data_IF_955062285905
#
_entry.id   IF_955062285905
#
_cell.length_a   1.000
_cell.length_b   1.000
_cell.length_c   1.000
_cell.angle_alpha   90.00
_cell.angle_beta   90.00
_cell.angle_gamma   90.00
#
_symmetry.space_group_name_H-M   'P 1'
#
loop_
_entity.id
_entity.type
_entity.pdbx_description
1 polymer ?
#
# COMPACT_ATOMS: atom_id res chain seq x y z
N UNK A 1 15.10 37.40 -7.11
CA UNK A 1 15.34 35.98 -7.81
C UNK A 1 14.75 34.94 -6.67
N UNK A 2 13.93 34.77 -5.52
CA UNK A 2 13.73 33.98 -4.85
C UNK A 2 13.42 32.88 -5.39
N UNK A 3 14.13 31.53 -5.31
CA UNK A 3 13.36 30.12 -5.90
C UNK A 3 12.73 29.46 -4.62
N UNK A 4 11.27 29.56 -5.78
CA UNK A 4 10.00 29.00 -4.86
C UNK A 4 10.52 27.58 -5.07
N UNK A 5 10.98 27.40 -3.99
CA UNK A 5 11.14 25.71 -4.18
C UNK A 5 9.55 24.69 -4.10
N UNK A 6 9.61 23.85 -5.04
CA UNK A 6 8.34 23.82 -5.64
C UNK A 6 7.48 22.14 -4.47
N UNK A 7 5.94 22.64 -4.26
CA UNK A 7 5.54 21.74 -3.15
C UNK A 7 6.08 20.40 -2.97
N UNK A 8 6.44 19.62 -4.17
CA UNK A 8 6.73 18.53 -4.21
C UNK A 8 8.11 18.27 -3.03
N UNK A 9 9.35 18.84 -3.39
CA UNK A 9 10.37 19.12 -3.10
C UNK A 9 10.40 19.50 -1.34
N UNK A 10 9.77 20.10 -0.99
CA UNK A 10 9.41 20.47 0.32
C UNK A 10 9.03 19.39 1.54
N UNK A 11 7.72 18.82 0.78
CA UNK A 11 7.35 17.49 1.80
C UNK A 11 8.36 16.48 1.52
N UNK A 12 8.83 16.30 0.75
CA UNK A 12 10.01 14.84 0.48
C UNK A 12 11.10 15.27 1.33
N UNK A 13 11.69 16.72 1.65
CA UNK A 13 12.83 16.92 2.55
C UNK A 13 12.38 16.92 3.86
N UNK A 14 11.06 17.26 4.26
CA UNK A 14 10.18 17.01 5.45
C UNK A 14 10.22 15.59 6.24
N UNK A 15 9.69 14.92 4.94
CA UNK A 15 9.35 13.51 5.43
C UNK A 15 10.99 12.64 5.69
N UNK A 16 11.96 12.86 4.56
CA UNK A 16 13.41 12.45 4.90
C UNK A 16 14.33 13.01 6.22
N UNK A 17 13.70 14.18 6.61
CA UNK A 17 14.77 15.12 7.83
C UNK A 17 13.44 14.17 9.12
N UNK A 18 12.25 13.84 9.19
CA UNK A 18 11.79 13.43 10.42
C UNK A 18 12.28 11.87 10.18
N UNK A 19 12.45 11.67 9.52
CA UNK A 19 13.05 9.68 9.36
C UNK A 19 14.36 10.01 10.33
N UNK A 20 15.92 10.81 10.03
CA UNK A 20 16.52 11.35 9.81
C UNK A 20 17.16 11.78 11.57
N UNK A 21 15.57 12.09 11.92
CA UNK A 21 15.81 12.66 13.69
C UNK A 21 16.33 12.60 14.51
N UNK A 22 15.60 11.21 14.63
CA UNK A 22 16.21 10.20 15.51
C UNK A 22 17.71 9.71 15.75
N UNK A 23 18.07 9.31 14.71
CA UNK A 23 19.20 8.76 14.14
C UNK A 23 20.39 9.72 14.87
N UNK A 24 20.31 11.06 14.00
CA UNK A 24 20.82 12.29 14.56
C UNK A 24 20.94 12.76 16.16
N UNK A 25 20.21 12.78 16.30
CA UNK A 25 19.80 12.84 17.95
C UNK A 25 20.70 11.96 18.97
N UNK A 26 20.50 10.87 18.27
CA UNK A 26 20.86 9.51 19.38
C UNK A 26 22.41 9.53 19.36
N UNK A 27 22.71 9.69 18.11
CA UNK A 27 24.47 9.50 17.68
C UNK A 27 25.29 11.06 17.99
N UNK A 28 24.47 11.73 17.81
CA UNK A 28 25.42 13.08 18.61
C UNK A 28 25.37 13.31 19.91
N UNK A 29 24.37 12.81 20.67
CA UNK A 29 24.23 12.84 22.17
C UNK A 29 25.09 11.95 23.00
N UNK A 30 25.43 10.69 21.90
CA UNK A 30 26.63 9.29 22.31
C UNK A 30 27.79 10.10 22.08
N UNK A 31 28.25 11.14 21.27
CA UNK A 31 29.63 11.73 20.86
C UNK A 31 29.41 12.52 22.10
N UNK A 32 28.76 13.37 22.42
CA UNK A 32 28.78 14.58 23.25
C UNK A 32 29.02 14.03 24.70
N UNK A 33 28.50 13.02 25.00
CA UNK A 33 28.84 12.38 26.21
C UNK A 33 30.07 11.69 26.78
N UNK A 34 30.57 11.15 25.13
CA UNK A 34 32.09 10.38 24.78
C UNK A 34 33.09 11.37 25.67
N UNK A 35 33.10 12.68 24.40
CA UNK A 35 33.81 13.79 25.32
C UNK A 35 33.69 14.39 26.27
N UNK A 36 32.40 14.71 27.06
CA UNK A 36 32.35 14.75 28.32
C UNK A 36 32.91 13.97 29.15
N UNK A 37 32.89 12.74 28.99
CA UNK A 37 33.66 11.70 29.74
C UNK A 37 35.44 12.06 29.81
N UNK A 38 35.74 11.87 28.22
CA UNK A 38 36.82 12.00 28.12
C UNK A 38 37.64 13.60 29.16
N UNK A 39 37.31 14.77 29.45
CA UNK A 39 36.95 15.62 30.23
C UNK A 39 37.53 15.68 31.76
N UNK A 40 36.03 14.87 31.77
CA UNK A 40 35.61 14.21 33.33
C UNK A 40 36.68 13.41 34.05
N UNK A 41 36.93 12.52 33.32
CA UNK A 41 38.38 11.66 33.77
C UNK A 41 39.56 11.86 33.34
N UNK A 42 40.00 13.27 32.47
CA UNK A 42 41.22 14.05 32.59
C UNK A 42 42.25 12.78 31.87
N UNK A 43 40.96 12.45 30.81
CA UNK A 43 42.18 11.77 29.92
C UNK A 43 43.19 12.05 28.62
N UNK A 44 42.96 13.61 28.30
CA UNK A 44 43.62 14.35 27.81
C UNK A 44 44.85 14.64 28.05
N UNK A 45 46.64 15.09 28.15
CA UNK A 45 48.08 15.21 28.79
C UNK A 45 48.58 16.48 29.16
N UNK A 46 47.24 17.14 27.66
CA UNK A 46 47.44 18.59 27.39
C UNK A 46 46.70 19.25 28.27
N UNK A 47 47.19 20.51 28.30
CA UNK A 47 46.37 21.79 28.56
C UNK A 47 45.50 22.41 27.22
N UNK A 48 46.61 22.54 26.01
CA UNK A 48 46.00 22.53 24.29
C UNK A 48 44.44 21.37 24.24
N UNK A 49 45.51 20.10 24.27
CA UNK A 49 44.36 19.08 24.13
C UNK A 49 42.71 19.06 25.01
N UNK A 50 42.97 19.62 25.51
CA UNK A 50 41.41 19.67 26.79
C UNK A 50 41.07 21.20 25.90
N UNK A 51 41.64 22.19 25.62
CA UNK A 51 40.85 23.10 24.62
C UNK A 51 40.09 23.31 24.05
N UNK A 52 40.87 22.08 22.68
CA UNK A 52 40.58 21.23 21.78
C UNK A 52 38.91 20.61 22.16
N UNK A 53 39.10 19.79 22.97
CA UNK A 53 37.86 18.87 23.21
C UNK A 53 36.56 20.01 23.79
N UNK A 54 36.68 20.61 24.70
CA UNK A 54 35.89 21.76 25.26
C UNK A 54 35.40 22.08 23.59
N UNK A 55 36.03 22.87 22.83
CA UNK A 55 35.65 23.62 21.92
C UNK A 55 35.05 22.48 20.55
N UNK A 56 35.22 21.36 20.52
CA UNK A 56 34.72 20.66 19.88
C UNK A 56 33.31 20.02 20.68
N UNK A 57 33.44 20.03 21.67
CA UNK A 57 32.15 19.52 22.76
C UNK A 57 31.06 21.04 22.53
N UNK A 58 31.90 22.04 22.43
CA UNK A 58 30.55 22.88 21.93
C UNK A 58 29.54 23.38 21.05
N UNK A 59 30.35 22.83 19.94
CA UNK A 59 29.69 22.66 18.50
C UNK A 59 29.26 21.80 18.47
N UNK A 60 29.22 20.12 19.33
CA UNK A 60 28.79 19.09 18.60
C UNK A 60 27.30 19.12 19.94
N UNK A 61 27.31 20.39 20.45
CA UNK A 61 26.21 20.87 22.09
C UNK A 61 25.26 21.50 20.81
N UNK A 62 25.82 22.77 20.24
CA UNK A 62 24.88 24.06 19.38
C UNK A 62 24.53 22.95 18.35
N UNK A 63 24.97 21.88 17.85
CA UNK A 63 24.69 20.92 16.71
C UNK A 63 23.41 20.20 17.28
N UNK A 64 23.72 19.16 18.61
CA UNK A 64 22.36 18.85 19.12
C UNK A 64 21.26 19.34 19.19
N UNK A 65 21.53 21.03 20.48
CA UNK A 65 20.22 21.77 19.89
C UNK A 65 19.48 22.56 18.43
N UNK A 66 20.31 22.43 17.68
CA UNK A 66 19.80 22.62 16.49
C UNK A 66 19.33 21.38 16.07
N UNK A 67 19.43 19.94 16.05
CA UNK A 67 18.72 19.02 15.56
C UNK A 67 16.91 18.86 16.93
N UNK A 68 17.34 19.01 17.84
CA UNK A 68 16.22 19.36 18.87
C UNK A 68 15.15 20.39 18.32
N UNK A 69 15.47 21.52 17.76
CA UNK A 69 14.94 22.52 17.07
C UNK A 69 14.69 22.58 15.89
N UNK A 70 14.58 21.48 15.02
CA UNK A 70 14.10 20.59 13.53
C UNK A 70 15.00 20.95 12.67
N UNK A 71 16.02 21.72 12.78
CA UNK A 71 17.28 22.25 12.00
C UNK A 71 17.98 20.82 11.67
N UNK A 72 18.40 20.02 11.02
CA UNK A 72 18.76 19.01 11.41
C UNK A 72 20.57 19.34 10.28
N UNK A 73 20.15 20.37 9.58
CA UNK A 73 21.67 20.60 8.50
C UNK A 73 23.26 21.08 9.19
N UNK A 74 22.76 21.57 10.16
CA UNK A 74 23.89 21.63 11.05
C UNK A 74 24.42 20.33 11.43
N UNK A 75 23.67 19.98 12.41
CA UNK A 75 24.44 18.70 12.98
C UNK A 75 24.67 17.86 12.15
N UNK A 76 24.36 17.57 11.09
CA UNK A 76 24.61 16.53 10.43
C UNK A 76 26.37 16.70 9.31
N UNK A 77 26.43 18.25 9.07
CA UNK A 77 27.50 18.45 8.80
C UNK A 77 28.86 18.83 9.64
N UNK A 78 28.65 19.69 11.05
CA UNK A 78 29.08 19.94 11.80
C UNK A 78 30.09 18.83 12.76
N UNK A 79 28.89 18.08 12.79
CA UNK A 79 29.36 16.92 13.61
C UNK A 79 30.76 15.69 13.10
N UNK A 80 30.41 15.39 12.05
CA UNK A 80 31.53 14.59 11.60
C UNK A 80 32.84 15.44 11.17
N UNK A 81 32.64 16.42 11.06
CA UNK A 81 33.45 17.90 10.42
C UNK A 81 34.58 18.02 11.84
N UNK A 82 33.94 18.20 12.85
CA UNK A 82 34.21 18.84 14.09
C UNK A 82 35.06 17.92 14.68
N UNK A 83 34.54 16.16 14.81
CA UNK A 83 35.22 14.40 15.25
C UNK A 83 36.42 14.91 14.30
N UNK A 84 36.52 15.08 12.84
CA UNK A 84 37.82 14.47 12.06
C UNK A 84 38.55 16.09 12.87
N UNK A 85 38.23 17.21 12.75
CA UNK A 85 39.06 18.21 13.05
C UNK A 85 40.13 17.99 14.21
N UNK A 86 39.04 17.53 15.65
CA UNK A 86 39.79 17.23 16.57
C UNK A 86 40.82 16.12 16.87
N UNK A 87 40.22 15.00 16.04
CA UNK A 87 41.19 13.77 15.78
C UNK A 87 42.59 14.05 15.40
N UNK A 88 41.90 14.99 14.20
CA UNK A 88 43.45 15.37 13.46
C UNK A 88 44.81 16.10 14.08
N UNK A 89 43.75 16.84 15.19
CA UNK A 89 44.73 17.50 16.12
C UNK A 89 45.30 16.45 17.13
N UNK A 90 44.57 15.91 17.40
CA UNK A 90 45.62 14.76 18.37
C UNK A 90 46.62 14.24 17.94
N UNK A 91 46.43 13.85 16.28
CA UNK A 91 47.32 13.05 15.54
C UNK A 91 48.59 13.90 15.42
N UNK A 92 48.10 15.16 15.18
CA UNK A 92 49.30 15.99 14.57
C UNK A 92 49.83 16.95 15.34
N UNK A 93 49.52 16.94 16.91
CA UNK A 93 50.03 17.48 18.48
C UNK A 93 50.46 16.11 19.13
N UNK A 94 50.15 14.79 19.31
CA UNK A 94 50.76 13.56 20.11
C UNK A 94 51.37 12.98 19.10
N UNK A 95 51.47 11.39 19.58
CA UNK A 95 52.34 10.35 18.73
C UNK A 95 52.28 10.13 17.72
N UNK A 96 51.89 10.98 16.49
CA UNK A 96 51.65 10.94 15.46
C UNK A 96 50.68 9.81 14.94
N UNK A 97 51.13 8.87 13.66
CA UNK A 97 50.02 7.68 13.88
C UNK A 97 50.45 6.72 14.31
N UNK A 98 50.68 7.21 15.65
CA UNK A 98 50.52 5.92 17.34
C UNK A 98 49.70 6.20 17.80
N UNK A 99 48.79 7.24 18.17
CA UNK A 99 47.95 8.07 19.02
C UNK A 99 46.45 7.28 18.52
N UNK A 100 46.22 6.80 20.06
CA UNK A 100 44.82 5.82 20.00
C UNK A 100 43.75 6.36 18.85
N UNK A 101 43.85 7.79 18.50
CA UNK A 101 43.08 8.51 18.13
C UNK A 101 42.58 7.73 16.38
N UNK A 102 43.57 7.36 16.49
CA UNK A 102 43.47 6.49 14.82
C UNK A 102 42.09 5.88 15.24
N UNK A 103 41.96 4.75 15.80
CA UNK A 103 40.64 4.42 16.10
C UNK A 103 39.51 5.06 15.56
N UNK A 104 39.54 6.37 16.01
CA UNK A 104 37.94 7.15 15.42
C UNK A 104 37.49 7.59 13.91
N UNK A 105 39.08 7.20 13.28
CA UNK A 105 39.19 7.67 11.76
C UNK A 105 37.90 6.83 11.22
N UNK A 106 37.81 5.45 11.61
CA UNK A 106 37.04 4.60 10.31
C UNK A 106 35.15 4.79 11.19
N UNK A 107 35.64 5.56 12.08
CA UNK A 107 34.27 5.77 12.75
C UNK A 107 33.87 7.45 12.19
N UNK A 108 34.62 8.21 11.93
CA UNK A 108 34.40 9.51 10.97
C UNK A 108 33.69 9.27 9.77
N UNK A 109 34.56 8.01 8.96
CA UNK A 109 33.63 7.70 7.62
C UNK A 109 32.14 6.95 7.74
N UNK A 110 32.16 6.19 9.04
CA UNK A 110 30.77 5.36 9.19
C UNK A 110 30.04 6.72 9.69
N UNK A 111 29.88 8.14 10.35
CA UNK A 111 29.30 8.91 10.84
C UNK A 111 29.08 9.72 9.19
N UNK A 112 29.48 10.24 9.01
CA UNK A 112 29.60 10.82 7.81
C UNK A 112 28.77 10.03 6.46
N UNK A 113 29.11 8.70 6.02
CA UNK A 113 28.14 7.72 5.70
C UNK A 113 27.00 8.02 5.68
N UNK A 114 26.58 7.83 7.34
CA UNK A 114 25.05 7.98 7.96
C UNK A 114 24.70 9.18 7.48
N UNK A 115 25.10 10.41 8.18
CA UNK A 115 24.60 11.62 7.89
C UNK A 115 24.40 12.35 6.37
N UNK A 116 25.51 12.07 5.97
CA UNK A 116 25.62 12.34 4.52
C UNK A 116 25.12 11.46 3.05
N UNK A 117 24.88 10.45 3.60
CA UNK A 117 24.86 9.16 2.47
C UNK A 117 26.38 9.07 2.06
N UNK A 118 26.04 7.61 1.19
CA UNK A 118 27.40 7.36 0.52
C UNK A 118 28.64 8.82 -0.16
N UNK A 119 28.42 9.30 -0.80
CA UNK A 119 29.35 10.76 -0.92
C UNK A 119 29.89 11.14 0.33
N UNK A 120 28.79 11.09 1.07
CA UNK A 120 29.68 11.55 2.79
C UNK A 120 30.49 10.59 3.12
N UNK A 121 30.42 9.20 2.82
CA UNK A 121 31.29 8.62 3.67
C UNK A 121 32.76 8.12 2.37
N UNK A 122 32.53 7.91 1.22
CA UNK A 122 33.66 8.37 -0.08
C UNK A 122 34.65 9.72 0.47
N UNK A 123 34.00 11.15 0.49
CA UNK A 123 34.71 12.04 0.72
C UNK A 123 35.85 12.13 2.26
N UNK A 124 34.95 11.72 3.16
CA UNK A 124 35.59 11.67 4.50
C UNK A 124 36.52 10.16 4.51
N UNK A 125 35.98 9.03 3.69
CA UNK A 125 37.09 7.98 3.26
C UNK A 125 38.68 8.30 3.10
N UNK A 126 38.29 9.10 1.96
CA UNK A 126 39.70 9.76 1.03
C UNK A 126 40.78 10.92 2.44
N UNK A 127 39.88 12.11 2.56
CA UNK A 127 40.38 12.82 3.46
C UNK A 127 40.79 12.38 4.70
N UNK A 128 40.47 10.72 5.43
CA UNK A 128 41.24 10.57 6.67
C UNK A 128 42.14 9.48 6.23
N UNK A 129 41.96 9.04 4.77
CA UNK A 129 43.04 8.44 4.62
C UNK A 129 44.54 8.99 3.91
N UNK A 130 44.20 10.20 3.99
CA UNK A 130 45.30 11.19 3.25
C UNK A 130 46.06 12.08 4.78
N UNK A 131 45.20 12.44 5.81
CA UNK A 131 45.53 12.57 6.51
C UNK A 131 46.91 11.90 7.76
N UNK A 132 45.94 10.42 7.29
CA UNK A 132 46.94 9.50 8.41
C UNK A 132 48.24 9.30 7.19
N UNK A 133 48.26 9.29 5.72
CA UNK A 133 49.20 9.94 4.68
C UNK A 133 49.80 10.70 5.46
N UNK A 134 49.98 11.98 5.20
CA UNK A 134 50.91 13.21 5.37
C UNK A 134 51.57 13.02 6.47
N UNK A 135 50.63 12.69 7.65
CA UNK A 135 51.07 12.95 9.12
C UNK A 135 52.44 11.11 9.41
N UNK A 136 51.55 10.36 8.68
CA UNK A 136 52.76 8.89 9.15
C UNK A 136 53.64 9.00 7.83
N UNK A 137 53.70 9.86 6.84
CA UNK A 137 55.37 10.09 6.11
C UNK A 137 55.53 11.37 6.79
N UNK A 138 55.32 12.18 7.33
CA UNK A 138 56.35 13.16 8.22
C UNK A 138 56.93 12.30 9.59
N UNK A 139 56.20 11.05 10.12
CA UNK A 139 56.73 10.60 10.68
C UNK A 139 58.01 9.65 11.16
N UNK A 140 58.12 9.23 9.20
CA UNK A 140 59.17 8.33 8.57
C UNK A 140 60.10 9.07 8.20
N UNK A 141 59.97 10.77 7.82
CA UNK A 141 61.04 11.82 7.83
C UNK A 141 61.29 12.41 8.96
N UNK A 142 61.30 11.57 9.92
CA UNK A 142 61.48 12.34 11.22
C UNK A 142 61.30 13.98 11.27
N UNK A 143 60.12 14.55 11.36
CA UNK A 143 59.79 15.81 11.10
C UNK A 143 58.48 15.95 12.68
N UNK A 144 58.46 14.61 13.20
CA UNK A 144 58.00 14.79 14.73
C UNK A 144 58.94 14.26 15.57
N UNK A 145 59.11 14.29 16.43
CA UNK A 145 59.45 14.25 17.97
C UNK A 145 58.69 12.97 18.68
N UNK A 146 58.45 11.59 18.55
CA UNK A 146 57.15 10.85 19.36
C UNK A 146 57.93 9.91 20.56
N UNK A 147 57.34 11.15 21.54
CA UNK A 147 57.29 11.23 22.91
C UNK A 147 56.24 9.39 23.06
N UNK A 148 56.81 8.09 23.27
CA UNK A 148 56.08 7.03 23.30
C UNK A 148 55.32 6.85 25.05
N UNK A 149 53.66 6.65 24.71
CA UNK A 149 53.16 6.23 25.91
C UNK A 149 53.59 5.18 26.16
N UNK A 150 53.64 4.79 27.74
CA UNK A 150 54.46 3.37 28.24
C UNK A 150 53.39 2.32 28.09
N UNK A 151 51.96 2.26 27.66
CA UNK A 151 51.02 1.27 27.11
C UNK A 151 51.22 0.36 26.41
N UNK A 152 51.54 1.28 25.01
CA UNK A 152 51.92 1.05 23.73
C UNK A 152 53.29 0.86 23.11
N UNK A 153 54.20 1.46 24.09
CA UNK A 153 55.76 1.48 23.87
C UNK A 153 56.11 -0.07 23.60
N UNK A 154 55.68 -1.09 24.16
CA UNK A 154 56.40 -2.61 24.10
C UNK A 154 55.65 -3.36 23.13
N UNK A 155 54.89 -2.75 22.24
CA UNK A 155 53.99 -3.86 21.10
C UNK A 155 55.17 -2.59 20.09
N UNK A 156 55.84 -3.72 19.24
CA UNK A 156 56.85 -3.72 17.82
C UNK A 156 55.41 -3.60 16.74
N UNK A 157 54.66 -2.53 16.53
CA UNK A 157 53.76 -2.47 15.56
C UNK A 157 54.27 -1.57 14.70
N UNK A 158 54.48 -2.00 13.29
CA UNK A 158 54.64 -1.42 12.25
C UNK A 158 53.72 -0.32 12.02
N UNK A 159 53.71 0.60 11.68
CA UNK A 159 53.15 1.61 11.20
C UNK A 159 51.95 1.77 10.25
N UNK A 160 52.43 0.55 9.44
CA UNK A 160 52.09 0.32 8.13
C UNK A 160 50.80 -0.71 8.34
N UNK A 161 50.92 -1.30 9.30
CA UNK A 161 49.42 -2.33 10.01
C UNK A 161 48.30 -1.24 10.11
N UNK A 162 48.78 0.07 10.45
CA UNK A 162 47.17 0.95 10.96
C UNK A 162 47.15 1.28 9.50
N UNK A 163 47.81 1.90 8.83
CA UNK A 163 47.58 1.94 7.45
C UNK A 163 47.02 1.03 6.48
N UNK A 164 46.92 -0.28 6.78
CA UNK A 164 46.55 -1.24 6.08
C UNK A 164 44.72 -1.67 6.44
N UNK A 165 45.01 -1.40 8.43
CA UNK A 165 43.72 -1.71 9.20
C UNK A 165 42.85 -0.37 8.46
N UNK A 166 43.09 0.77 8.56
CA UNK A 166 42.20 2.13 8.47
C UNK A 166 41.59 1.87 6.98
N UNK A 167 42.61 1.63 6.14
CA UNK A 167 41.85 1.70 4.75
C UNK A 167 40.83 0.37 4.38
N UNK A 168 41.27 -0.62 5.13
CA UNK A 168 40.47 -1.53 5.15
C UNK A 168 39.57 -1.70 5.73
N UNK A 169 38.93 -0.98 6.89
CA UNK A 169 37.71 -0.85 7.62
C UNK A 169 37.09 0.65 6.87
N UNK A 170 37.71 1.31 6.10
CA UNK A 170 37.04 2.78 5.57
C UNK A 170 35.77 1.89 4.19
N UNK A 171 36.68 1.01 3.96
CA UNK A 171 36.43 0.05 2.65
C UNK A 171 35.25 -0.73 2.97
N UNK A 172 35.28 -1.66 4.14
CA UNK A 172 34.31 -2.24 4.47
C UNK A 172 32.95 -1.77 4.62
N UNK A 173 33.39 -0.43 5.75
CA UNK A 173 31.97 0.78 6.08
C UNK A 173 31.75 1.04 4.46
N UNK A 174 32.51 1.61 3.95
CA UNK A 174 31.95 1.97 2.22
C UNK A 174 30.78 1.32 1.73
N UNK A 175 31.82 -0.07 1.47
CA UNK A 175 30.68 -1.09 0.74
C UNK A 175 29.18 -1.36 1.70
N UNK A 176 29.55 -1.51 2.98
CA UNK A 176 28.60 -1.86 4.24
C UNK A 176 27.09 -0.87 4.07
N UNK A 177 27.56 0.13 3.67
CA UNK A 177 26.73 1.68 3.87
C UNK A 177 26.00 1.44 2.32
N UNK A 178 26.93 1.20 1.06
CA UNK A 178 26.57 1.58 -0.03
C UNK A 178 25.71 -0.32 -0.12
N UNK A 179 25.76 -1.04 0.69
CA UNK A 179 24.68 -2.51 0.64
C UNK A 179 23.54 -1.95 1.45
N UNK A 180 23.44 -1.61 2.18
CA UNK A 180 22.34 -1.24 3.28
C UNK A 180 21.39 -0.21 2.44
N UNK A 181 22.21 0.84 1.78
CA UNK A 181 21.28 2.10 1.27
C UNK A 181 20.98 0.82 0.34
N UNK A 182 21.11 0.36 -0.60
CA UNK A 182 20.44 -0.65 -1.88
C UNK A 182 19.53 -1.57 -0.99
N UNK A 183 19.50 -2.23 0.15
CA UNK A 183 18.46 -3.49 0.39
C UNK A 183 17.48 -2.19 1.30
N UNK A 184 17.88 -1.37 1.58
CA UNK A 184 16.75 -0.61 2.50
C UNK A 184 15.66 -0.03 1.26
N UNK A 185 16.55 0.58 -0.01
CA UNK A 185 15.88 0.98 -1.02
C UNK A 185 14.53 0.09 -1.71
N UNK A 186 15.53 -1.22 -1.78
CA UNK A 186 14.31 -2.18 -2.04
C UNK A 186 13.18 -2.77 -1.53
N UNK A 187 13.65 -3.04 -0.36
CA UNK A 187 12.67 -3.25 1.02
C UNK A 187 11.48 -2.10 1.07
N UNK A 188 11.84 -0.99 0.97
CA UNK A 188 10.90 -0.11 1.05
C UNK A 188 9.69 -0.30 -0.69
N UNK A 189 10.55 -0.02 -1.40
CA UNK A 189 9.67 -0.57 -2.92
C UNK A 189 9.08 -1.86 -2.77
N UNK A 190 9.29 -2.99 -2.56
CA UNK A 190 8.70 -4.19 -1.87
C UNK A 190 7.23 -3.97 -1.05
N UNK A 191 7.73 -3.10 0.19
CA UNK A 191 6.80 -2.99 1.37
C UNK A 191 5.78 -2.15 0.47
N UNK A 192 6.06 -1.02 -0.92
CA UNK A 192 4.99 -0.05 -1.01
C UNK A 192 3.84 -1.31 -1.79
N UNK A 193 5.02 -2.01 -3.29
CA UNK A 193 4.04 -3.15 -3.52
C UNK A 193 3.10 -3.71 -3.21
N UNK A 194 3.43 -4.48 -2.29
CA UNK A 194 2.91 -5.33 -1.11
C UNK A 194 1.65 -4.67 -0.16
N UNK A 195 1.81 -3.55 -0.57
CA UNK A 195 0.65 -3.13 0.26
C UNK A 195 -0.22 -2.65 -0.88
N UNK A 196 0.08 -2.08 -1.64
CA UNK A 196 -0.78 -1.75 -2.95
C UNK A 196 -1.57 -3.11 -3.35
N UNK A 197 -1.04 -4.24 -3.74
CA UNK A 197 -1.53 -5.58 -3.71
C UNK A 197 -2.55 -5.83 -2.60
N UNK A 198 -1.98 -5.72 -1.31
CA UNK A 198 -3.56 -6.09 -0.31
C UNK A 198 -4.57 -5.47 -0.31
N UNK A 199 -4.61 -4.00 -0.84
CA UNK A 199 -5.70 -3.45 -1.19
C UNK A 199 -5.84 -3.28 -1.99
N UNK A 200 -5.59 -4.26 -3.01
CA UNK A 200 -6.11 -4.44 -4.49
C UNK A 200 -7.19 -5.93 -4.16
N UNK A 201 -6.62 -6.58 -3.55
CA UNK A 201 -6.55 -7.82 -3.10
C UNK A 201 -8.30 -7.73 -2.45
N UNK A 202 -8.44 -6.60 -1.13
CA UNK A 202 -9.50 -6.19 -0.47
C UNK A 202 -10.49 -5.42 -1.42
N UNK A 203 -10.16 -4.89 -2.36
CA UNK A 203 -11.11 -4.33 -3.33
C UNK A 203 -11.92 -5.44 -3.89
N UNK A 204 -10.93 -6.27 -4.66
CA UNK A 204 -11.38 -7.44 -5.23
C UNK A 204 -12.56 -8.62 -4.99
N UNK A 205 -12.28 -8.74 -3.26
CA UNK A 205 -12.55 -9.34 -2.80
C UNK A 205 -13.84 -9.32 -2.48
N UNK A 206 -14.24 -7.63 -1.83
CA UNK A 206 -15.13 -7.31 -1.41
C UNK A 206 -16.43 -7.20 -2.56
N UNK A 207 -15.59 -6.79 -4.26
CA UNK A 207 -16.56 -6.95 -5.31
C UNK A 207 -17.26 -8.13 -5.69
N UNK A 208 -16.34 -8.81 -5.49
CA UNK A 208 -16.85 -10.69 -5.58
C UNK A 208 -18.00 -11.27 -4.55
N UNK A 209 -17.77 -10.58 -3.44
CA UNK A 209 -18.75 -10.74 -2.16
C UNK A 209 -20.32 -9.99 -2.50
N UNK A 210 -19.56 -8.92 -3.28
CA UNK A 210 -21.10 -8.29 -3.47
C UNK A 210 -21.94 -8.78 -5.13
N UNK A 211 -21.09 -9.23 -5.94
CA UNK A 211 -21.16 -10.20 -6.88
C UNK A 211 -22.10 -11.58 -6.82
N UNK A 212 -21.66 -12.07 -5.56
CA UNK A 212 -22.38 -13.53 -4.97
C UNK A 212 -23.42 -13.14 -4.39
N UNK A 213 -23.39 -12.13 -3.79
CA UNK A 213 -24.85 -11.42 -2.79
C UNK A 213 -25.69 -11.65 -3.95
N UNK A 214 -25.34 -10.74 -4.77
CA UNK A 214 -26.67 -10.15 -6.10
C UNK A 214 -27.24 -11.38 -6.92
N UNK A 215 -26.17 -12.29 -7.09
CA UNK A 215 -25.99 -13.13 -7.83
C UNK A 215 -27.60 -14.65 -6.94
N UNK A 216 -27.17 -14.62 -5.76
CA UNK A 216 -27.67 -15.61 -4.74
C UNK A 216 -29.10 -14.97 -4.62
N UNK A 217 -29.16 -13.66 -4.40
CA UNK A 217 -30.39 -13.05 -4.25
C UNK A 217 -31.22 -13.04 -5.06
N UNK A 218 -30.94 -13.01 -6.45
CA UNK A 218 -31.40 -13.24 -7.95
C UNK A 218 -31.95 -14.80 -8.14
N UNK A 219 -30.82 -15.63 -8.01
CA UNK A 219 -31.44 -17.15 -7.79
C UNK A 219 -32.39 -17.65 -6.80
N UNK A 220 -32.33 -17.02 -5.55
CA UNK A 220 -33.06 -17.03 -4.57
C UNK A 220 -34.84 -16.73 -4.88
N UNK A 221 -35.12 -15.44 -5.56
CA UNK A 221 -36.21 -14.83 -6.01
C UNK A 221 -36.63 -16.16 -7.14
N UNK A 222 -35.52 -16.48 -8.23
CA UNK A 222 -36.44 -17.24 -9.46
C UNK A 222 -36.77 -18.17 -8.89
N UNK A 223 -36.31 -19.40 -7.85
CA UNK A 223 -36.54 -19.92 -6.85
C UNK A 223 -37.34 -20.08 -6.47
N UNK A 224 -38.17 -19.14 -5.57
CA UNK A 224 -39.56 -19.04 -5.42
C UNK A 224 -40.39 -18.35 -6.13
N UNK A 225 -39.99 -18.16 -7.23
CA UNK A 225 -41.18 -18.20 -8.15
C UNK A 225 -41.51 -19.66 -9.06
N UNK A 226 -40.56 -20.40 -8.84
CA UNK A 226 -40.75 -21.28 -9.91
C UNK A 226 -41.44 -22.24 -8.81
N UNK A 227 -41.29 -22.74 -7.17
CA UNK A 227 -41.59 -23.20 -6.33
C UNK A 227 -43.04 -22.72 -6.49
N UNK A 228 -43.56 -21.43 -6.46
CA UNK A 228 -44.98 -21.03 -6.71
C UNK A 228 -45.21 -21.58 -8.03
N UNK A 229 -45.01 -21.49 -8.90
CA UNK A 229 -45.78 -22.18 -9.75
C UNK A 229 -45.82 -23.30 -9.92
N UNK A 230 -45.18 -24.54 -9.48
CA UNK A 230 -44.98 -25.43 -9.43
C UNK A 230 -46.46 -25.90 -8.62
N UNK A 231 -46.87 -24.96 -7.50
CA UNK A 231 -47.38 -25.59 -6.22
C UNK A 231 -49.02 -24.96 -6.81
N UNK A 232 -49.25 -24.32 -7.47
CA UNK A 232 -50.13 -23.60 -8.79
C UNK A 232 -50.76 -24.28 -9.49
N UNK A 233 -49.35 -25.34 -10.37
CA UNK A 233 -49.78 -26.23 -11.35
C UNK A 233 -50.16 -27.85 -10.62
N UNK A 234 -49.68 -28.01 -9.41
CA UNK A 234 -49.70 -29.33 -8.78
C UNK A 234 -51.45 -28.92 -7.97
N UNK A 235 -51.69 -28.02 -7.74
CA UNK A 235 -53.24 -27.77 -6.51
C UNK A 235 -54.08 -27.97 -8.29
N UNK A 236 -53.77 -27.13 -9.32
CA UNK A 236 -54.90 -27.79 -10.65
C UNK A 236 -54.99 -29.66 -10.84
N UNK A 237 -54.24 -30.25 -10.62
CA UNK A 237 -54.24 -31.59 -11.13
C UNK A 237 -54.71 -32.47 -10.29
N UNK A 238 -55.87 -31.76 -9.23
CA UNK A 238 -56.06 -32.43 -7.92
C UNK A 238 -57.67 -32.61 -8.54
N UNK A 239 -58.49 -31.51 -9.78
CA UNK A 239 -59.98 -31.70 -10.04
C UNK A 239 -59.93 -32.57 -10.81
N UNK A 240 -61.37 -33.51 -10.53
CA UNK A 240 -61.99 -34.70 -11.02
C UNK A 240 -62.78 -34.40 -12.41
N UNK A 241 -62.67 -33.12 -12.40
CA UNK A 241 -64.00 -32.80 -13.85
C UNK A 241 -63.13 -31.24 -14.68
N UNK A 242 -62.94 -31.82 -15.75
CA UNK A 242 -62.13 -30.99 -16.72
C UNK A 242 -62.61 -29.57 -16.84
N UNK A 243 -63.94 -29.44 -16.77
CA UNK A 243 -64.16 -27.77 -16.40
C UNK A 243 -64.06 -27.70 -14.93
N UNK A 244 -63.82 -27.83 -13.86
CA UNK A 244 -63.33 -27.57 -12.60
C UNK A 244 -62.01 -27.25 -12.45
N UNK A 245 -61.32 -28.20 -13.44
CA UNK A 245 -59.82 -28.06 -13.87
C UNK A 245 -59.12 -26.51 -14.54
N UNK A 246 -60.49 -26.26 -15.21
CA UNK A 246 -60.01 -25.15 -16.01
C UNK A 246 -60.31 -23.98 -15.42
N UNK A 247 -61.68 -24.26 -14.86
CA UNK A 247 -61.82 -22.87 -14.03
C UNK A 247 -61.26 -22.49 -12.78
N UNK A 248 -60.89 -23.47 -12.20
CA UNK A 248 -59.71 -23.04 -11.17
C UNK A 248 -58.01 -22.33 -11.61
N UNK A 249 -58.04 -23.03 -12.76
CA UNK A 249 -56.48 -22.54 -13.56
C UNK A 249 -56.81 -20.72 -14.03
N UNK A 250 -58.28 -20.60 -14.89
CA UNK A 250 -58.31 -19.28 -14.56
C UNK A 250 -58.37 -18.36 -13.37
N UNK A 251 -58.61 -18.90 -12.41
CA UNK A 251 -59.23 -18.17 -10.91
C UNK A 251 -57.51 -18.00 -10.88
N UNK A 252 -56.71 -18.83 -10.84
CA UNK A 252 -55.30 -19.24 -10.03
C UNK A 252 -54.71 -17.94 -10.70
N UNK A 253 -54.40 -17.75 -12.13
CA UNK A 253 -53.49 -17.06 -13.11
C UNK A 253 -54.12 -15.56 -12.67
N UNK A 254 -55.41 -15.26 -13.15
CA UNK A 254 -56.01 -14.03 -12.56
C UNK A 254 -55.72 -13.55 -11.06
N UNK A 255 -55.44 -14.31 -10.00
CA UNK A 255 -55.26 -13.89 -8.82
C UNK A 255 -53.49 -13.64 -8.29
N UNK A 256 -53.17 -14.27 -9.16
CA UNK A 256 -51.52 -14.53 -8.89
C UNK A 256 -50.48 -13.63 -10.13
N UNK A 257 -51.11 -13.18 -11.16
CA UNK A 257 -50.36 -12.55 -11.69
C UNK A 257 -51.62 -11.21 -11.89
N UNK A 258 -52.08 -10.55 -11.19
CA UNK A 258 -52.99 -9.69 -11.25
C UNK A 258 -53.87 -9.44 -12.45
N UNK A 259 -54.00 -10.22 -12.93
CA UNK A 259 -55.22 -9.81 -14.07
C UNK A 259 -56.54 -9.28 -13.77
N UNK A 260 -57.17 -8.73 -14.60
CA UNK A 260 -58.33 -8.52 -14.22
C UNK A 260 -59.33 -9.78 -14.68
N UNK A 261 -59.62 -10.73 -16.13
CA UNK A 261 -59.59 -11.66 -16.34
C UNK A 261 -58.62 -12.60 -16.98
N UNK A 262 -59.06 -13.61 -16.87
CA UNK A 262 -58.37 -14.68 -17.82
C UNK A 262 -59.39 -15.66 -18.36
N UNK A 263 -59.81 -16.24 -19.28
CA UNK A 263 -60.05 -17.07 -20.21
C UNK A 263 -59.48 -18.43 -20.79
N UNK A 264 -59.99 -19.31 -20.85
CA UNK A 264 -60.14 -20.77 -21.87
C UNK A 264 -61.03 -21.05 -22.46
N UNK A 265 -60.47 -21.07 -23.61
CA UNK A 265 -60.79 -21.63 -25.12
C UNK A 265 -60.66 -22.79 -25.56
N UNK A 266 -61.27 -23.84 -25.78
CA UNK A 266 -61.23 -24.88 -25.97
C UNK A 266 -61.89 -25.36 -27.70
N UNK A 267 -61.10 -25.81 -28.89
CA UNK A 267 -61.20 -26.25 -30.54
C UNK A 267 -62.28 -27.12 -29.86
N UNK A 268 -63.60 -26.59 -31.27
CA UNK A 268 -64.36 -28.10 -31.45
C UNK A 268 -63.87 -28.88 -32.35
N UNK A 269 -64.60 -30.01 -32.15
CA UNK A 269 -63.72 -31.86 -32.98
C UNK A 269 -63.39 -31.07 -34.28
N UNK A 270 -64.19 -30.35 -35.10
CA UNK A 270 -63.97 -30.17 -36.70
C UNK A 270 -62.95 -28.41 -36.50
N UNK A 271 -62.15 -28.12 -35.61
CA UNK A 271 -61.32 -27.35 -35.14
C UNK A 271 -61.86 -25.62 -35.95
N UNK A 272 -63.29 -25.82 -36.47
CA UNK A 272 -63.81 -24.53 -36.94
C UNK A 272 -64.09 -23.17 -35.98
N UNK A 273 -64.57 -23.44 -34.43
CA UNK A 273 -64.37 -22.60 -33.59
C UNK A 273 -64.04 -22.58 -32.11
N UNK A 274 -63.70 -21.53 -31.63
CA UNK A 274 -62.68 -21.84 -30.23
C UNK A 274 -64.35 -21.42 -29.31
N UNK A 275 -64.19 -22.36 -28.34
CA UNK A 275 -65.30 -22.38 -27.60
C UNK A 275 -64.75 -22.15 -26.00
N UNK A 276 -65.50 -20.80 -25.22
CA UNK A 276 -64.84 -20.25 -23.98
C UNK A 276 -65.34 -21.61 -23.13
N UNK A 277 -64.89 -22.08 -22.11
CA UNK A 277 -65.03 -23.02 -21.86
C UNK A 277 -64.74 -23.00 -19.89
N UNK A 278 -63.79 -21.86 -19.45
CA UNK A 278 -63.71 -21.51 -18.42
C UNK A 278 -63.30 -20.04 -18.41
N UNK A 279 -63.67 -19.20 -17.40
CA UNK A 279 -63.50 -17.31 -17.05
C UNK A 279 -63.42 -17.42 -15.66
N UNK A 280 -62.74 -16.48 -15.35
CA UNK A 280 -62.37 -16.02 -14.15
C UNK A 280 -62.97 -14.41 -13.76
N UNK A 281 -63.57 -13.86 -14.30
CA UNK A 281 -64.68 -12.18 -14.36
C UNK A 281 -65.68 -12.73 -14.24
N UNK A 282 -66.51 -11.67 -13.71
CA UNK A 282 -68.39 -11.52 -13.67
C UNK A 282 -68.82 -11.81 -15.15
N UNK A 283 -67.95 -10.73 -15.83
CA UNK A 283 -68.06 -10.70 -17.42
C UNK A 283 -67.92 -12.04 -18.16
N UNK A 284 -66.78 -12.45 -18.08
CA UNK A 284 -66.61 -13.70 -18.58
C UNK A 284 -66.79 -15.14 -18.10
N UNK A 285 -68.08 -14.93 -16.97
CA UNK A 285 -68.91 -16.09 -16.61
C UNK A 285 -70.54 -16.00 -17.56
N UNK A 286 -70.52 -14.21 -17.57
CA UNK A 286 -72.00 -14.02 -18.48
C UNK A 286 -71.36 -14.47 -20.05
N UNK A 287 -70.60 -14.45 -20.41
CA UNK A 287 -70.04 -15.09 -22.04
C UNK A 287 -69.93 -16.80 -22.06
N UNK A 288 -69.57 -17.30 -20.75
CA UNK A 288 -69.69 -18.80 -21.09
C UNK A 288 -71.22 -19.24 -20.62
N UNK A 289 -72.17 -19.05 -20.16
CA UNK A 289 -73.51 -19.49 -19.82
C UNK A 289 -74.26 -19.09 -21.04
N UNK A 290 -73.67 -18.10 -22.21
CA UNK A 290 -74.54 -17.74 -23.80
C UNK A 290 -73.56 -18.73 -24.58
N UNK A 291 -72.75 -19.74 -24.53
CA UNK A 291 -71.82 -20.53 -24.99
C UNK A 291 -70.75 -19.64 -26.04
N UNK A 292 -70.18 -18.64 -25.52
CA UNK A 292 -69.81 -17.66 -26.34
C UNK A 292 -68.95 -18.78 -27.11
N UNK A 293 -68.57 -18.44 -28.69
CA UNK A 293 -67.54 -19.02 -29.17
C UNK A 293 -66.89 -17.90 -30.01
N UNK A 294 -66.16 -18.55 -30.67
CA UNK A 294 -65.21 -17.04 -31.98
C UNK A 294 -64.67 -18.52 -32.96
N UNK A 295 -64.94 -17.87 -34.17
CA UNK A 295 -64.16 -18.46 -35.84
C UNK A 295 -63.11 -18.52 -35.65
N UNK A 296 -62.34 -19.66 -35.97
CA UNK A 296 -60.61 -19.63 -35.87
C UNK A 296 -60.51 -19.00 -37.28
N UNK A 297 -59.38 -17.72 -37.40
CA UNK A 297 -58.83 -17.27 -38.34
C UNK A 297 -59.85 -15.91 -38.71
N UNK A 298 -60.82 -15.88 -37.87
CA UNK A 298 -61.87 -14.71 -38.31
C UNK A 298 -62.33 -13.96 -37.61
N UNK A 299 -62.43 -14.13 -36.38
CA UNK A 299 -62.99 -13.55 -35.32
C UNK A 299 -62.03 -13.46 -34.33
N UNK A 300 -61.68 -12.13 -33.16
CA UNK A 300 -61.01 -12.09 -32.35
C UNK A 300 -59.45 -12.26 -32.22
N UNK A 301 -59.00 -11.65 -31.62
CA UNK A 301 -57.23 -12.12 -31.20
C UNK A 301 -57.10 -13.07 -30.95
N UNK A 302 -58.33 -13.96 -30.29
CA UNK A 302 -58.18 -15.19 -29.80
C UNK A 302 -58.40 -16.28 -31.25
N UNK A 303 -59.20 -15.65 -32.08
CA UNK A 303 -59.56 -16.95 -33.30
C UNK A 303 -58.04 -16.57 -33.93
N UNK A 304 -57.90 -15.48 -33.96
CA UNK A 304 -56.45 -15.47 -35.09
C UNK A 304 -55.54 -16.13 -34.46
N UNK A 305 -55.19 -15.97 -33.16
CA UNK A 305 -54.11 -16.93 -32.23
C UNK A 305 -54.28 -18.50 -32.35
N UNK A 306 -55.70 -18.78 -32.31
CA UNK A 306 -55.82 -20.43 -32.72
C UNK A 306 -55.56 -20.66 -34.57
N UNK A 307 -55.35 -20.03 -35.35
CA UNK A 307 -54.85 -20.36 -36.63
C UNK A 307 -53.45 -19.85 -37.07
N UNK A 308 -53.47 -19.16 -35.82
CA UNK A 308 -50.88 -18.61 -36.18
C UNK A 308 -50.77 -19.28 -35.68
N UNK A 309 -51.31 -20.48 -34.09
CA UNK A 309 -50.47 -21.08 -33.52
C UNK A 309 -49.03 -20.82 -32.87
N UNK A 310 -49.32 -19.15 -32.63
CA UNK A 310 -48.39 -17.57 -31.99
C UNK A 310 -48.84 -17.52 -30.87
N UNK A 311 -48.12 -16.99 -29.77
CA UNK A 311 -48.91 -16.21 -28.52
C UNK A 311 -48.83 -14.54 -29.38
N UNK A 312 -49.99 -14.13 -29.14
CA UNK A 312 -50.35 -12.84 -29.67
C UNK A 312 -50.49 -11.80 -28.35
N UNK A 313 -49.67 -10.75 -28.57
CA UNK A 313 -50.38 -9.31 -27.14
C UNK A 313 -50.28 -7.97 -27.76
N UNK A 314 -51.62 -7.51 -27.77
CA UNK A 314 -51.69 -6.48 -27.76
C UNK A 314 -52.02 -5.67 -26.96
N UNK A 315 -50.98 -4.39 -26.53
CA UNK A 315 -51.28 -3.41 -25.49
C UNK A 315 -52.08 -2.15 -25.81
N UNK A 316 -52.55 -2.26 -26.56
CA UNK A 316 -54.15 -1.32 -26.80
C UNK A 316 -55.01 -2.09 -27.54
N UNK A 317 -56.35 -2.45 -27.40
CA UNK A 317 -57.19 -2.54 -27.36
C UNK A 317 -58.53 -1.73 -28.38
N UNK A 318 -58.32 -0.66 -28.42
CA UNK A 318 -59.48 0.43 -29.02
C UNK A 318 -58.64 0.50 -30.48
N UNK A 319 -57.06 0.40 -30.62
CA UNK A 319 -56.87 0.78 -31.55
C UNK A 319 -56.69 -0.78 -32.81
N UNK A 320 -57.15 -1.71 -32.61
CA UNK A 320 -57.17 -2.51 -32.83
C UNK A 320 -58.67 -3.37 -33.14
N UNK A 321 -59.78 -2.46 -33.20
CA UNK A 321 -60.98 -2.41 -32.77
C UNK A 321 -61.36 -3.60 -34.37
N UNK A 322 -60.83 -4.32 -34.76
CA UNK A 322 -61.46 -4.99 -36.20
C UNK A 322 -62.34 -6.25 -35.96
N UNK A 323 -61.90 -7.35 -34.43
CA UNK A 323 -61.78 -8.19 -34.15
C UNK A 323 -63.00 -8.79 -32.09
N UNK A 324 -63.02 -7.86 -31.81
CA UNK A 324 -64.46 -8.11 -31.26
C UNK A 324 -65.90 -8.27 -31.41
#
# INVERSE_FOLDING_TARGET
MTKETSPATYKETKSNDERLRLPVLIISGVIFLTNISILVFGLTRTETGESVIIGVTAIIFIAFISALRGSLLPARFLTPLFVFLGMTYFLASGMGVRHPAIIGFPAIVILAGLFLGQYGAAVYGVLTTLVIGIIGYGELAGLFVVDYSPLFAQLPIDTNIYWVLNLTSALIIFFTVRLLNQTITEANRNSSTLRKTNEELLILQKNLEKRITERTSTLEYRAKQLTTIAQVAHNALVFRSMDALLKNVTLLISEKFNYYHTGVFLLDDKGEYAILHAASSAGGEKMLKRGHQLRVGSEGIVGATAAEKRPHIALDVGADAIFF
#
